data_IF_114491611546
#
_entry.id   IF_114491611546
#
_cell.length_a   1.000
_cell.length_b   1.000
_cell.length_c   1.000
_cell.angle_alpha   90.00
_cell.angle_beta   90.00
_cell.angle_gamma   90.00
#
_symmetry.space_group_name_H-M   'P 1'
#
loop_
_entity.id
_entity.type
_entity.pdbx_description
1 polymer ?
#
# COMPACT_ATOMS: atom_id res chain seq x y z
N UNK A 1 60.54 -38.53 10.55
CA UNK A 1 59.05 -38.75 9.99
C UNK A 1 58.46 -38.29 10.87
N UNK A 2 58.33 -36.87 10.50
CA UNK A 2 56.89 -36.52 11.38
C UNK A 2 56.44 -35.09 10.70
N UNK A 3 55.27 -34.60 10.11
CA UNK A 3 54.75 -33.88 8.83
C UNK A 3 53.10 -34.38 8.53
N UNK A 4 52.27 -34.47 9.70
CA UNK A 4 50.82 -34.04 9.20
C UNK A 4 50.16 -32.95 10.03
N UNK A 5 50.46 -32.57 11.11
CA UNK A 5 50.08 -31.93 12.14
C UNK A 5 49.69 -30.50 11.43
N UNK A 6 50.46 -30.04 11.13
CA UNK A 6 50.27 -28.23 10.91
C UNK A 6 49.19 -27.72 10.02
N UNK A 7 48.55 -28.72 9.09
CA UNK A 7 47.65 -28.06 7.93
C UNK A 7 46.18 -28.44 8.62
N UNK A 8 45.67 -28.76 9.42
CA UNK A 8 44.57 -28.88 10.54
C UNK A 8 43.90 -27.42 11.13
N UNK A 9 44.89 -27.42 11.53
CA UNK A 9 44.80 -25.96 12.37
C UNK A 9 44.32 -24.77 12.07
N UNK A 10 45.37 -24.51 10.43
CA UNK A 10 44.78 -23.49 9.79
C UNK A 10 43.20 -23.69 9.15
N UNK A 11 42.65 -24.67 9.00
CA UNK A 11 41.66 -24.63 8.54
C UNK A 11 40.52 -24.74 9.23
N UNK A 12 40.23 -24.72 10.63
CA UNK A 12 39.86 -24.63 11.66
C UNK A 12 39.72 -23.07 12.17
N UNK A 13 40.32 -22.58 11.81
CA UNK A 13 40.15 -20.74 12.16
C UNK A 13 39.68 -20.61 11.10
N UNK A 14 39.46 -20.83 9.51
CA UNK A 14 39.19 -19.98 8.44
C UNK A 14 38.12 -20.26 8.58
N UNK A 15 37.50 -21.95 9.13
CA UNK A 15 35.69 -22.30 8.79
C UNK A 15 34.95 -21.17 10.33
N UNK A 16 35.80 -21.17 11.28
CA UNK A 16 35.54 -20.37 12.49
C UNK A 16 34.68 -18.47 12.23
N UNK A 17 35.42 -18.10 11.05
CA UNK A 17 35.92 -16.77 10.89
C UNK A 17 34.59 -16.30 9.66
N UNK A 18 34.34 -18.15 8.77
CA UNK A 18 33.15 -17.89 7.70
C UNK A 18 32.37 -17.97 8.31
N UNK A 19 32.23 -19.11 9.55
CA UNK A 19 30.86 -18.32 9.84
C UNK A 19 30.25 -17.71 10.65
N UNK A 20 31.57 -16.82 11.48
CA UNK A 20 30.87 -15.71 12.12
C UNK A 20 30.77 -14.78 11.28
N UNK A 21 31.66 -14.30 10.26
CA UNK A 21 30.95 -13.58 8.95
C UNK A 21 29.57 -13.73 8.59
N UNK A 22 29.42 -15.47 8.06
CA UNK A 22 28.09 -15.76 7.64
C UNK A 22 27.35 -15.13 8.29
N UNK A 23 27.21 -15.26 9.80
CA UNK A 23 26.30 -15.23 10.61
C UNK A 23 25.55 -13.78 10.71
N UNK A 24 26.73 -13.30 11.07
CA UNK A 24 26.61 -11.44 10.94
C UNK A 24 25.81 -10.92 9.85
N UNK A 25 26.47 -11.71 8.58
CA UNK A 25 25.62 -10.98 7.69
C UNK A 25 24.66 -11.59 7.32
N UNK A 26 23.66 -12.91 7.68
CA UNK A 26 23.08 -13.14 7.50
C UNK A 26 22.13 -12.71 8.51
N UNK A 27 22.45 -11.98 9.41
CA UNK A 27 21.13 -11.37 10.81
C UNK A 27 21.14 -9.78 9.77
N UNK A 28 22.11 -9.11 9.78
CA UNK A 28 22.36 -8.03 9.20
C UNK A 28 21.38 -8.13 7.73
N UNK A 29 20.90 -9.14 6.98
CA UNK A 29 19.99 -9.31 5.93
C UNK A 29 18.55 -9.28 6.37
N UNK A 30 18.51 -10.56 7.36
CA UNK A 30 17.22 -10.47 7.85
C UNK A 30 16.27 -9.22 9.10
N UNK A 31 17.42 -8.52 9.52
CA UNK A 31 16.97 -7.26 9.88
C UNK A 31 16.86 -6.12 9.22
N UNK A 32 17.41 -6.00 7.58
CA UNK A 32 16.79 -5.27 6.34
C UNK A 32 15.88 -5.53 5.90
N UNK A 33 15.88 -6.42 5.68
CA UNK A 33 14.69 -7.31 5.05
C UNK A 33 12.50 -7.31 5.79
N UNK A 34 13.36 -7.36 7.08
CA UNK A 34 12.07 -7.12 8.19
C UNK A 34 11.94 -5.91 7.91
N UNK A 35 12.88 -4.49 8.27
CA UNK A 35 12.31 -3.47 7.90
C UNK A 35 12.22 -2.49 6.87
N UNK A 36 12.24 -3.61 5.87
CA UNK A 36 11.52 -3.33 4.35
C UNK A 36 10.40 -3.83 4.39
N UNK A 37 10.46 -4.54 5.05
CA UNK A 37 8.58 -5.37 4.60
C UNK A 37 7.82 -4.84 5.68
N UNK A 38 7.94 -4.13 6.98
CA UNK A 38 7.60 -3.56 7.66
C UNK A 38 7.01 -1.83 7.24
N UNK A 39 8.36 -1.02 6.81
CA UNK A 39 8.23 0.19 6.06
C UNK A 39 7.05 0.23 4.78
N UNK A 40 6.87 -1.23 4.03
CA UNK A 40 6.38 -0.89 3.11
C UNK A 40 4.67 -1.09 3.37
N UNK A 41 4.66 -2.33 4.39
CA UNK A 41 3.06 -2.26 5.46
C UNK A 41 2.45 -0.81 5.65
N UNK A 42 3.38 -0.34 6.44
CA UNK A 42 2.89 0.80 6.95
C UNK A 42 2.82 2.42 5.95
N UNK A 43 3.51 1.98 4.72
CA UNK A 43 3.47 2.89 3.62
C UNK A 43 2.44 2.84 3.15
N UNK A 44 1.96 1.33 2.50
CA UNK A 44 0.67 0.72 1.73
C UNK A 44 -0.44 1.42 2.67
N UNK A 45 -0.57 1.42 3.83
CA UNK A 45 -1.72 1.36 4.90
C UNK A 45 -2.30 2.99 4.83
N UNK A 46 -1.09 3.88 5.05
CA UNK A 46 -1.02 5.65 5.21
C UNK A 46 -1.47 5.86 3.55
N UNK A 47 -1.05 5.14 2.78
CA UNK A 47 -1.58 5.84 1.39
C UNK A 47 -3.33 5.44 0.82
N UNK A 48 -3.52 4.15 1.44
CA UNK A 48 -4.86 3.75 1.35
C UNK A 48 -5.68 4.51 2.51
N UNK A 49 -5.52 4.76 3.29
CA UNK A 49 -6.07 5.89 4.36
C UNK A 49 -6.44 7.17 3.19
N UNK A 50 -5.19 7.62 2.81
CA UNK A 50 -5.36 9.35 2.46
C UNK A 50 -6.20 9.25 1.49
N UNK A 51 -6.28 8.09 0.64
CA UNK A 51 -7.63 8.14 -0.80
C UNK A 51 -8.70 7.76 0.04
N UNK A 52 -8.70 6.85 0.68
CA UNK A 52 -10.34 7.01 1.58
C UNK A 52 -10.87 8.16 2.22
N UNK A 53 -9.77 9.10 2.70
CA UNK A 53 -9.95 10.40 3.37
C UNK A 53 -10.51 11.05 2.09
N UNK A 54 -9.66 11.43 0.75
CA UNK A 54 -9.61 11.95 -0.19
C UNK A 54 -10.77 11.38 -1.14
N UNK A 55 -11.35 10.62 -1.34
CA UNK A 55 -13.17 9.80 -1.76
C UNK A 55 -14.16 10.65 -0.98
N UNK A 56 -13.90 10.83 0.80
CA UNK A 56 -15.06 10.94 1.82
C UNK A 56 -15.05 12.07 1.20
N UNK A 57 -13.91 13.17 1.30
CA UNK A 57 -14.58 14.36 0.76
C UNK A 57 -15.13 14.71 -0.55
N UNK A 58 -14.64 14.05 -1.30
CA UNK A 58 -15.36 13.73 -2.43
C UNK A 58 -16.82 13.56 -2.73
N UNK A 59 -17.21 12.64 -2.08
CA UNK A 59 -18.84 12.22 -1.53
C UNK A 59 -19.65 13.30 -0.89
N UNK A 60 -19.13 14.05 -0.15
CA UNK A 60 -19.41 15.34 0.64
C UNK A 60 -19.81 16.24 -0.46
N UNK A 61 -18.83 16.44 -0.93
CA UNK A 61 -19.20 17.35 -2.01
C UNK A 61 -20.02 17.02 -2.87
N UNK A 62 -20.04 15.73 -3.62
CA UNK A 62 -21.15 15.24 -4.46
C UNK A 62 -22.68 15.32 -3.43
N UNK A 63 -22.40 14.83 -2.11
CA UNK A 63 -23.60 15.42 -1.35
C UNK A 63 -24.17 16.38 -1.80
N UNK A 64 -23.47 17.53 -0.93
CA UNK A 64 -23.97 19.21 -1.13
C UNK A 64 -24.16 19.70 -2.56
N UNK A 65 -23.96 18.86 -3.38
CA UNK A 65 -24.31 19.37 -4.78
C UNK A 65 -25.56 18.59 -5.37
N UNK A 66 -26.65 17.84 -4.93
CA UNK A 66 -27.01 17.07 -5.12
C UNK A 66 -28.41 17.74 -4.62
N UNK A 67 -29.37 18.31 -5.60
CA UNK A 67 -30.44 19.12 -5.63
C UNK A 67 -31.21 18.31 -6.13
N UNK A 68 -32.77 18.62 -5.53
CA UNK A 68 -34.58 17.88 -5.73
C UNK A 68 -34.59 19.02 -6.28
N UNK A 69 -35.52 18.77 -8.19
CA UNK A 69 -36.40 19.73 -8.57
C UNK A 69 -37.84 19.39 -8.23
N UNK A 70 -38.53 20.32 -8.44
CA UNK A 70 -39.81 19.74 -8.20
C UNK A 70 -40.42 18.73 -9.38
N UNK A 71 -40.99 17.66 -8.92
CA UNK A 71 -41.80 16.30 -9.71
C UNK A 71 -40.85 15.43 -9.31
N UNK A 72 -39.62 15.32 -8.65
CA UNK A 72 -38.96 14.22 -8.29
C UNK A 72 -37.77 13.76 -9.32
N UNK A 73 -37.25 14.84 -9.71
CA UNK A 73 -36.24 14.87 -11.06
C UNK A 73 -35.06 15.45 -10.06
N UNK A 74 -33.74 14.84 -9.94
CA UNK A 74 -32.53 14.64 -9.54
C UNK A 74 -31.20 15.55 -10.25
N UNK A 75 -31.13 16.60 -9.91
CA UNK A 75 -30.12 17.46 -10.33
C UNK A 75 -28.50 17.49 -9.43
N UNK A 76 -28.04 17.10 -10.45
CA UNK A 76 -26.09 17.71 -9.55
C UNK A 76 -25.49 18.97 -10.06
N UNK A 77 -25.61 19.63 -9.26
CA UNK A 77 -24.98 21.02 -9.74
C UNK A 77 -23.61 21.23 -10.02
N UNK A 78 -22.99 22.15 -10.47
CA UNK A 78 -21.77 21.95 -10.87
C UNK A 78 -20.33 22.20 -9.65
N UNK A 79 -20.76 21.98 -8.74
CA UNK A 79 -20.20 21.95 -7.37
C UNK A 79 -19.24 20.72 -7.34
N UNK A 80 -19.18 19.95 -7.94
CA UNK A 80 -18.04 18.54 -7.92
C UNK A 80 -16.88 18.78 -8.71
N UNK A 81 -16.20 19.94 -8.20
CA UNK A 81 -14.74 20.33 -8.99
C UNK A 81 -14.13 19.70 -9.39
N UNK A 82 -13.88 18.49 -9.40
CA UNK A 82 -12.30 17.56 -9.82
C UNK A 82 -12.74 17.15 -11.42
N UNK A 83 -11.53 17.99 -12.16
CA UNK A 83 -11.55 18.00 -13.61
C UNK A 83 -11.48 16.86 -14.20
N UNK A 84 -10.77 15.39 -13.55
CA UNK A 84 -11.05 14.10 -13.73
C UNK A 84 -12.34 13.46 -13.87
N UNK A 85 -13.84 14.09 -13.22
CA UNK A 85 -14.57 13.32 -13.66
C UNK A 85 -15.32 14.13 -14.79
N UNK A 86 -14.71 14.89 -15.34
CA UNK A 86 -15.36 15.55 -16.77
C UNK A 86 -14.22 14.53 -17.78
N UNK A 87 -13.79 13.81 -17.40
CA UNK A 87 -12.64 13.15 -18.22
C UNK A 87 -13.04 11.89 -18.38
N UNK A 88 -13.21 11.20 -19.41
CA UNK A 88 -13.80 9.80 -19.58
C UNK A 88 -12.38 8.64 -19.74
N UNK A 89 -12.69 7.98 -18.31
CA UNK A 89 -11.83 6.75 -18.03
C UNK A 89 -11.12 7.40 -16.91
N UNK A 90 -10.78 8.97 -16.44
CA UNK A 90 -9.89 9.22 -15.82
C UNK A 90 -9.33 7.99 -14.89
N UNK A 91 -10.19 7.31 -14.11
CA UNK A 91 -10.09 6.49 -12.69
C UNK A 91 -10.50 6.94 -11.40
N UNK A 92 -10.92 8.25 -11.84
CA UNK A 92 -12.34 8.73 -10.66
C UNK A 92 -13.38 9.22 -11.09
N UNK A 93 -14.41 8.33 -10.55
CA UNK A 93 -15.72 8.20 -10.86
C UNK A 93 -16.80 8.28 -9.41
N UNK A 94 -17.76 9.09 -10.36
CA UNK A 94 -19.49 8.91 -9.06
C UNK A 94 -20.31 8.73 -9.84
N UNK A 95 -21.09 7.97 -9.03
CA UNK A 95 -22.12 7.73 -9.91
C UNK A 95 -23.62 7.65 -8.06
N UNK A 96 -25.03 8.25 -8.90
CA UNK A 96 -26.14 8.16 -8.28
C UNK A 96 -27.11 7.20 -8.38
N UNK A 97 -27.27 5.70 -7.23
CA UNK A 97 -28.38 5.07 -7.48
C UNK A 97 -29.75 5.65 -7.16
N UNK A 98 -30.77 4.81 -7.51
CA UNK A 98 -31.79 5.14 -6.51
C UNK A 98 -32.10 3.78 -5.85
N UNK A 99 -32.49 3.39 -4.55
CA UNK A 99 -32.45 2.57 -3.66
C UNK A 99 -33.93 2.57 -3.14
N UNK A 100 -34.57 0.99 -3.16
CA UNK A 100 -35.56 1.24 -2.20
C UNK A 100 -35.58 0.96 -0.39
N UNK A 101 -34.29 0.89 -0.03
CA UNK A 101 -33.77 0.41 0.90
C UNK A 101 -32.16 0.41 1.21
N UNK A 102 -31.74 1.73 2.25
CA UNK A 102 -30.32 1.85 2.10
C UNK A 102 -29.31 1.42 1.97
N UNK A 103 -29.58 0.04 2.40
CA UNK A 103 -28.17 -1.04 2.24
C UNK A 103 -28.67 -2.06 1.15
N UNK A 104 -29.26 -2.21 0.49
CA UNK A 104 -30.31 -3.39 -0.41
C UNK A 104 -29.54 -2.94 -2.07
N UNK A 105 -29.71 -4.09 -3.06
CA UNK A 105 -29.76 -4.10 -4.48
C UNK A 105 -29.85 -2.84 -4.77
N UNK A 106 -29.76 -1.78 -5.48
CA UNK A 106 -30.62 -0.43 -6.49
C UNK A 106 -31.38 -0.75 -7.19
N UNK A 107 -32.50 -0.71 -6.90
CA UNK A 107 -33.50 -0.48 -8.40
C UNK A 107 -33.48 0.04 -9.36
N UNK A 108 -33.08 1.49 -9.99
CA UNK A 108 -32.00 1.78 -10.84
C UNK A 108 -30.86 2.25 -10.60
N UNK A 109 -30.20 1.29 -10.96
CA UNK A 109 -28.20 1.97 -11.12
C UNK A 109 -28.16 3.09 -11.94
N UNK A 110 -27.22 3.67 -11.88
CA UNK A 110 -26.48 4.98 -12.82
C UNK A 110 -27.37 6.15 -12.87
N UNK A 111 -28.69 6.51 -12.22
CA UNK A 111 -29.40 7.49 -12.17
C UNK A 111 -29.05 8.47 -13.16
N UNK A 112 -27.84 8.87 -12.02
CA UNK A 112 -26.98 10.03 -12.41
C UNK A 112 -25.30 9.71 -12.92
N UNK A 113 -24.66 9.93 -13.67
CA UNK A 113 -23.33 9.58 -13.00
C UNK A 113 -22.30 10.12 -13.81
N UNK A 114 -21.32 10.14 -13.28
CA UNK A 114 -19.60 11.40 -13.91
C UNK A 114 -19.60 10.84 -15.44
N UNK A 115 -19.04 11.84 -16.17
CA UNK A 115 -18.97 11.65 -17.07
C UNK A 115 -17.69 10.93 -17.55
N UNK A 116 -16.71 10.63 -16.23
CA UNK A 116 -15.79 9.73 -16.46
C UNK A 116 -16.41 8.25 -16.60
N UNK A 117 -17.17 8.00 -16.39
CA UNK A 117 -17.70 7.05 -16.19
C UNK A 117 -17.79 6.27 -17.89
N UNK A 118 -18.17 7.11 -18.78
CA UNK A 118 -18.34 7.41 -19.79
C UNK A 118 -19.97 6.16 -20.45
N UNK A 119 -19.75 5.14 -20.76
CA UNK A 119 -20.89 4.73 -21.00
C UNK A 119 -21.38 2.73 -20.10
N UNK A 120 -20.09 3.25 -18.99
CA UNK A 120 -20.12 2.15 -18.13
C UNK A 120 -21.58 2.78 -16.88
N UNK A 121 -21.65 1.44 -15.77
CA UNK A 121 -22.22 1.92 -14.81
C UNK A 121 -21.67 0.88 -13.56
N UNK A 122 -21.47 1.39 -12.39
CA UNK A 122 -21.11 0.73 -11.18
C UNK A 122 -22.25 -0.22 -10.35
N UNK A 123 -21.56 -1.53 -10.59
CA UNK A 123 -22.62 -2.23 -10.01
C UNK A 123 -22.19 -2.43 -8.41
N UNK A 124 -23.18 -2.18 -7.71
CA UNK A 124 -23.13 -1.99 -6.48
C UNK A 124 -23.16 -3.79 -5.33
N UNK A 125 -23.92 -4.45 -6.42
CA UNK A 125 -24.03 -6.03 -6.23
C UNK A 125 -22.80 -6.87 -6.26
N UNK A 126 -21.65 -6.20 -7.08
CA UNK A 126 -20.41 -6.69 -6.53
C UNK A 126 -19.55 -6.18 -5.63
N UNK A 127 -19.78 -5.16 -5.19
CA UNK A 127 -19.41 -4.06 -4.17
C UNK A 127 -18.89 -5.52 -2.94
N UNK A 128 -17.97 -5.27 -2.35
CA UNK A 128 -17.12 -5.79 -1.19
C UNK A 128 -16.72 -5.02 -0.09
N UNK A 129 -17.26 -4.85 1.05
CA UNK A 129 -16.37 -4.24 2.15
C UNK A 129 -15.57 -4.34 2.86
N UNK A 130 -14.78 -3.77 3.45
CA UNK A 130 -13.24 -4.06 3.86
C UNK A 130 -13.95 -4.54 4.88
N UNK A 131 -12.84 -5.84 5.17
CA UNK A 131 -13.35 -6.46 6.55
C UNK A 131 -12.40 -6.20 7.71
N UNK A 132 -11.81 -4.74 7.42
CA UNK A 132 -10.71 -4.29 8.12
C UNK A 132 -11.34 -3.54 9.66
N UNK A 133 -12.38 -2.72 9.15
CA UNK A 133 -12.89 -2.15 10.85
C UNK A 133 -14.51 -1.78 11.09
N UNK A 134 -14.97 -3.61 11.18
CA UNK A 134 -16.29 -3.80 12.08
C UNK A 134 -16.75 -2.67 13.07
N UNK A 135 -16.07 -1.63 13.15
CA UNK A 135 -16.39 -0.79 14.24
C UNK A 135 -17.09 0.52 13.87
N UNK A 136 -16.72 1.38 12.86
CA UNK A 136 -16.97 2.35 12.84
C UNK A 136 -18.19 2.48 11.59
N UNK A 137 -19.30 1.17 12.10
CA UNK A 137 -21.00 1.96 11.69
C UNK A 137 -21.59 2.85 12.93
N UNK A 138 -21.27 4.28 12.77
CA UNK A 138 -21.68 5.08 13.31
C UNK A 138 -23.04 4.81 12.26
N UNK A 139 -24.30 4.41 13.20
CA UNK A 139 -25.91 4.29 12.84
C UNK A 139 -26.72 5.49 12.36
N UNK A 140 -25.42 6.84 12.38
CA UNK A 140 -25.80 8.02 11.77
C UNK A 140 -25.58 8.48 10.54
N UNK A 141 -24.62 8.02 9.79
CA UNK A 141 -23.98 8.20 8.65
C UNK A 141 -23.00 6.96 8.35
N UNK A 142 -24.03 5.93 7.36
CA UNK A 142 -23.76 4.66 7.34
C UNK A 142 -22.87 4.68 5.90
N UNK A 143 -21.27 4.95 6.11
CA UNK A 143 -20.83 5.02 5.31
C UNK A 143 -19.70 3.67 4.81
N UNK A 144 -20.13 3.45 3.49
CA UNK A 144 -19.91 2.03 3.81
C UNK A 144 -18.52 2.19 2.82
N UNK A 145 -17.65 1.54 3.11
CA UNK A 145 -16.11 1.74 2.07
C UNK A 145 -15.55 0.22 1.93
N UNK A 146 -15.22 -0.10 0.34
CA UNK A 146 -14.60 -1.67 -0.02
C UNK A 146 -14.10 -1.35 -1.20
N UNK A 147 -14.05 -1.78 -1.95
CA UNK A 147 -13.57 -2.65 -3.53
C UNK A 147 -15.01 -2.61 -4.38
N UNK A 148 -15.41 -2.11 -5.56
CA UNK A 148 -15.91 -2.50 -6.36
C UNK A 148 -15.30 -2.58 -7.94
N UNK A 149 -15.53 -3.40 -8.94
CA UNK A 149 -14.76 -3.79 -10.01
C UNK A 149 -15.45 -2.30 -10.95
N UNK A 150 -14.87 -2.17 -11.65
CA UNK A 150 -15.25 -1.70 -13.06
C UNK A 150 -15.76 -2.46 -14.08
N UNK A 151 -16.90 -1.52 -14.96
CA UNK A 151 -17.19 -2.16 -16.68
C UNK A 151 -15.88 -3.24 -17.10
N UNK A 152 -14.95 -2.76 -17.01
CA UNK A 152 -13.83 -3.78 -17.45
C UNK A 152 -13.12 -5.31 -16.52
N UNK A 153 -13.53 -5.48 -15.25
CA UNK A 153 -13.13 -5.96 -13.94
C UNK A 153 -11.96 -5.48 -13.38
N UNK A 154 -11.54 -4.01 -13.43
CA UNK A 154 -10.18 -3.39 -12.82
C UNK A 154 -10.87 -3.18 -11.11
N UNK A 155 -10.48 -3.30 -9.89
CA UNK A 155 -10.68 -2.70 -8.97
C UNK A 155 -10.66 -1.72 -8.64
N UNK A 156 -11.88 -0.78 -8.29
CA UNK A 156 -11.94 0.60 -7.89
C UNK A 156 -12.07 0.38 -5.80
N UNK A 157 -11.32 1.31 -5.43
CA UNK A 157 -11.67 1.37 -4.43
C UNK A 157 -13.11 2.49 -4.32
N UNK A 158 -13.98 2.41 -3.34
CA UNK A 158 -15.32 2.96 -3.72
C UNK A 158 -15.62 3.50 -2.32
N UNK A 159 -16.44 4.82 -1.99
CA UNK A 159 -17.10 4.63 -0.62
C UNK A 159 -18.48 4.99 -1.15
N UNK A 160 -19.43 5.11 -0.31
CA UNK A 160 -20.62 4.97 -0.76
C UNK A 160 -21.53 5.45 0.65
N UNK A 161 -22.66 6.02 0.23
CA UNK A 161 -23.13 6.71 1.64
C UNK A 161 -25.01 7.00 0.78
N UNK A 162 -26.02 6.34 1.71
CA UNK A 162 -27.27 6.69 1.70
C UNK A 162 -27.59 7.73 1.33
N UNK A 163 -28.43 8.87 1.07
CA UNK A 163 -28.81 9.88 0.88
C UNK A 163 -30.53 9.79 0.95
N UNK A 164 -31.35 11.10 1.95
CA UNK A 164 -32.76 10.74 1.85
C UNK A 164 -32.78 12.41 1.79
N UNK A 165 -33.06 12.74 0.37
CA UNK A 165 -33.46 14.00 0.25
C UNK A 165 -34.93 14.50 1.16
N UNK A 166 -34.36 15.97 1.84
CA UNK A 166 -36.04 16.58 2.42
C UNK A 166 -37.62 16.48 1.89
N UNK A 167 -37.43 16.33 0.59
CA UNK A 167 -38.95 16.22 -0.01
C UNK A 167 -39.31 15.26 0.32
N UNK A 168 -41.12 14.84 0.42
CA UNK A 168 -41.69 13.68 0.77
C UNK A 168 -41.50 12.99 -0.38
N UNK A 169 -41.55 13.39 -1.52
CA UNK A 169 -41.68 12.04 -2.68
C UNK A 169 -40.04 12.15 -3.36
N UNK A 170 -39.42 12.66 -2.80
CA UNK A 170 -37.91 11.91 -3.27
C UNK A 170 -37.29 10.62 -3.28
N UNK A 171 -37.12 9.71 -3.70
CA UNK A 171 -36.92 8.69 -3.68
C UNK A 171 -35.36 8.58 -2.76
N UNK A 172 -35.26 7.61 -2.08
CA UNK A 172 -34.14 7.59 -1.48
C UNK A 172 -32.61 7.14 -2.24
N UNK A 173 -31.63 7.43 -2.27
CA UNK A 173 -30.30 7.80 -3.17
C UNK A 173 -29.37 6.95 -2.30
N UNK A 174 -28.64 6.44 -3.28
CA UNK A 174 -26.99 6.25 -2.63
C UNK A 174 -25.97 6.67 -3.55
N UNK A 175 -24.75 7.68 -3.16
CA UNK A 175 -24.17 8.28 -3.28
C UNK A 175 -23.01 7.28 -3.65
N UNK A 176 -22.20 7.30 -4.91
CA UNK A 176 -20.89 6.42 -4.58
C UNK A 176 -20.22 7.23 -5.52
N UNK A 177 -18.85 7.06 -4.46
CA UNK A 177 -17.60 7.46 -5.68
C UNK A 177 -16.62 6.53 -5.18
N UNK A 178 -15.69 5.94 -6.48
CA UNK A 178 -14.90 5.35 -6.72
C UNK A 178 -13.85 5.73 -7.38
N UNK A 179 -12.52 5.24 -7.13
CA UNK A 179 -11.29 5.70 -7.89
C UNK A 179 -10.62 4.10 -7.80
N UNK A 180 -9.80 4.36 -9.43
CA UNK A 180 -9.23 3.11 -9.95
C UNK A 180 -7.88 2.97 -8.90
N UNK A 181 -7.74 1.45 -8.36
CA UNK A 181 -6.69 1.56 -7.50
C UNK A 181 -5.00 1.37 -7.94
N UNK A 182 -5.04 1.63 -9.49
CA UNK A 182 -4.10 1.67 -10.41
C UNK A 182 -3.43 3.04 -9.98
N UNK A 183 -3.92 4.04 -9.65
CA UNK A 183 -3.62 5.40 -9.03
C UNK A 183 -2.71 5.22 -7.63
N UNK A 184 -3.02 4.30 -6.58
CA UNK A 184 -2.02 3.69 -5.89
C UNK A 184 -0.57 3.02 -6.25
N UNK A 185 -0.99 2.39 -7.07
CA UNK A 185 0.24 1.39 -7.67
C UNK A 185 1.51 2.07 -7.67
N UNK A 186 1.01 3.11 -8.72
CA UNK A 186 2.55 4.29 -9.08
C UNK A 186 3.32 5.19 -7.98
N UNK A 187 2.77 5.44 -6.94
CA UNK A 187 4.15 6.19 -5.96
C UNK A 187 3.96 4.88 -4.91
N UNK A 188 3.34 3.29 -4.93
CA UNK A 188 3.51 2.76 -4.36
C UNK A 188 5.05 1.86 -5.24
N UNK A 189 4.99 1.94 -6.46
CA UNK A 189 6.24 1.16 -7.43
C UNK A 189 7.30 2.34 -6.91
N UNK A 190 7.03 3.87 -7.06
CA UNK A 190 8.48 4.57 -6.86
C UNK A 190 9.05 4.59 -5.23
N UNK A 191 8.16 4.52 -4.48
CA UNK A 191 8.35 4.30 -3.12
C UNK A 191 9.07 2.92 -3.13
N UNK A 192 8.60 1.52 -3.36
CA UNK A 192 9.57 0.07 -3.42
C UNK A 192 10.65 0.57 -3.64
N UNK A 193 10.90 1.15 -5.38
CA UNK A 193 12.08 0.87 -5.98
C UNK A 193 13.13 2.11 -4.95
N UNK A 194 12.63 3.16 -4.46
CA UNK A 194 13.84 3.78 -3.55
C UNK A 194 13.98 3.25 -2.40
N UNK A 195 13.08 2.49 -1.78
CA UNK A 195 13.67 1.75 -0.33
C UNK A 195 14.25 0.39 -0.57
N UNK A 196 13.96 -0.18 -2.31
CA UNK A 196 14.76 -1.38 -2.22
C UNK A 196 16.47 -0.62 -2.14
N UNK A 197 16.65 0.00 -3.02
CA UNK A 197 17.84 1.20 -3.41
C UNK A 197 18.38 1.83 -1.86
N UNK A 198 17.64 2.35 -1.14
CA UNK A 198 18.10 2.51 0.10
C UNK A 198 18.85 1.65 1.00
N UNK A 199 17.88 0.44 1.21
CA UNK A 199 17.73 -0.76 1.63
C UNK A 199 19.23 -1.48 1.03
N UNK A 200 19.45 -1.58 -0.08
CA UNK A 200 20.12 -1.77 -0.54
C UNK A 200 21.89 -1.57 -0.28
N UNK A 201 21.83 0.03 -0.04
CA UNK A 201 23.17 0.82 0.00
C UNK A 201 23.47 0.65 1.08
N UNK A 202 22.64 0.37 2.11
CA UNK A 202 22.67 0.13 3.54
C UNK A 202 23.41 -1.14 4.00
N UNK A 203 22.63 -2.07 3.31
CA UNK A 203 22.98 -3.01 3.71
C UNK A 203 24.69 -3.61 3.22
N UNK A 204 24.91 -2.96 1.84
CA UNK A 204 25.79 -3.34 1.07
C UNK A 204 27.19 -2.28 2.08
N UNK A 205 27.33 -1.04 2.78
CA UNK A 205 27.65 -0.37 3.65
C UNK A 205 27.95 -1.04 4.44
N UNK A 206 26.70 -1.86 5.49
CA UNK A 206 27.21 -2.63 6.92
C UNK A 206 28.06 -4.31 6.48
N UNK A 207 27.69 -4.56 5.06
CA UNK A 207 28.20 -5.85 4.84
C UNK A 207 30.42 -5.40 4.66
N UNK A 208 30.75 -4.06 4.10
CA UNK A 208 31.88 -3.60 3.93
C UNK A 208 32.14 -3.36 5.29
N UNK A 209 31.70 -3.15 6.23
CA UNK A 209 32.37 -2.49 7.22
C UNK A 209 31.95 -3.58 8.73
N UNK A 210 31.37 -4.73 7.87
CA UNK A 210 32.06 -6.14 8.95
C UNK A 210 33.09 -6.58 8.43
N UNK A 211 33.16 -6.74 7.17
CA UNK A 211 34.62 -7.65 6.63
C UNK A 211 35.38 -6.59 6.62
N UNK A 212 35.66 -4.92 6.34
CA UNK A 212 36.75 -4.31 6.80
C UNK A 212 36.86 -4.96 8.58
N UNK A 213 36.43 -4.63 9.32
CA UNK A 213 37.05 -4.77 10.72
C UNK A 213 36.93 -6.20 11.25
N UNK A 214 36.47 -7.07 10.49
CA UNK A 214 37.57 -8.84 10.21
C UNK A 214 38.91 -8.53 10.15
N UNK A 215 39.04 -7.59 9.04
CA UNK A 215 40.23 -7.97 8.04
C UNK A 215 41.17 -6.82 9.22
N UNK A 216 40.67 -6.17 9.92
CA UNK A 216 41.72 -4.89 10.87
C UNK A 216 41.97 -5.72 12.00
N UNK A 217 40.54 -6.76 12.74
CA UNK A 217 40.89 -7.56 13.89
C UNK A 217 41.89 -8.40 14.10
N UNK A 218 41.84 -8.45 12.46
CA UNK A 218 42.96 -10.17 12.48
C UNK A 218 44.54 -9.97 12.01
N UNK A 219 44.88 -8.98 11.47
CA UNK A 219 45.86 -8.13 10.73
C UNK A 219 46.72 -8.70 12.31
N UNK A 220 46.48 -8.27 13.43
CA UNK A 220 48.34 -7.92 14.52
C UNK A 220 47.99 -9.34 14.98
N UNK A 221 47.22 -10.18 14.61
CA UNK A 221 47.49 -12.17 15.34
C UNK A 221 48.35 -12.89 14.25
N UNK A 222 48.44 -11.92 12.34
CA UNK A 222 49.21 -12.97 12.06
C UNK A 222 50.68 -12.90 12.19
N UNK A 223 51.21 -10.79 12.99
CA UNK A 223 52.37 -11.04 12.90
C UNK A 223 53.27 -11.44 14.28
N UNK A 224 52.41 -11.94 15.30
CA UNK A 224 52.35 -12.25 16.29
C UNK A 224 53.42 -14.17 15.98
N UNK A 225 52.37 -14.52 14.87
CA UNK A 225 52.52 -16.13 14.31
C UNK A 225 54.28 -15.66 13.80
N UNK A 226 54.50 -14.53 13.05
CA UNK A 226 55.91 -15.11 12.65
C UNK A 226 56.47 -14.43 13.07
N UNK A 227 56.11 -13.83 14.43
CA UNK A 227 57.57 -12.91 15.11
C UNK A 227 58.07 -14.35 16.02
N UNK A 228 56.91 -15.44 16.14
CA UNK A 228 57.45 -16.64 17.12
C UNK A 228 57.98 -18.02 16.37
N UNK A 229 57.67 -17.58 14.82
CA UNK A 229 58.96 -18.71 14.10
C UNK A 229 59.91 -18.09 14.04
N UNK A 230 60.22 -17.51 13.85
CA UNK A 230 61.80 -16.52 13.96
C UNK A 230 62.58 -16.73 15.20
N UNK A 231 61.90 -16.71 16.64
CA UNK A 231 62.74 -17.23 17.70
C UNK A 231 62.78 -18.83 18.46
N UNK A 232 61.90 -19.56 16.96
CA UNK A 232 62.31 -21.02 16.64
C UNK A 232 63.39 -21.42 15.87
N UNK A 233 64.16 -20.75 14.86
CA UNK A 233 65.26 -21.21 14.45
C UNK A 233 66.24 -20.41 14.66
N UNK A 234 66.38 -19.91 15.41
CA UNK A 234 67.41 -19.48 16.65
C UNK A 234 68.05 -20.29 17.65
#
# INVERSE_FOLDING_TARGET
>A
MNAPQERQVSRLGDSLRLRLLAGTLAWVLAAVLLAGWGLRGLFRDHIAQQLQAQLVLQLDQLSAAVNSLPGGRIEVGLAVGDPRLAQPLSGLYWQIDQVSDGAGPPEKAGLLRSRSLWDQTLDWRQFRADAGNPGEHREDTALSTGMLPDGQGHPLVAVARPLQLPEADAPPLRLIVAADSALLAEPMQRFTTMLIAALGTLAAGLALAVVLQLRLALRPLQLLRTGLADVRKG
#
